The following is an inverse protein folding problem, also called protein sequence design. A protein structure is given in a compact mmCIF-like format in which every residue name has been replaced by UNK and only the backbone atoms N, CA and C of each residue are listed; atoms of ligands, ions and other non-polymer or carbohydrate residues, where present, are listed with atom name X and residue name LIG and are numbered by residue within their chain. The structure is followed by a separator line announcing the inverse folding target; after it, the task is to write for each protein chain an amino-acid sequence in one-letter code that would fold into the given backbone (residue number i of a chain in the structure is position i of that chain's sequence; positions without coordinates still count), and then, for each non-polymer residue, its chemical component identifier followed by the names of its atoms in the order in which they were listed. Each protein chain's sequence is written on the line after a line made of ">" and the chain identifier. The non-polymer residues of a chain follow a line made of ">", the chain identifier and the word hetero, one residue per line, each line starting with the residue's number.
data_IF_724014757146
#
_entry.id   IF_724014757146
#
_cell.length_a   1.000
_cell.length_b   1.000
_cell.length_c   1.000
_cell.angle_alpha   90.00
_cell.angle_beta   90.00
_cell.angle_gamma   90.00
#
_symmetry.space_group_name_H-M   'P 1'
#
loop_
_entity.id
_entity.type
_entity.pdbx_description
1 polymer ?
#
# COMPACT_ATOMS: atom_id res chain seq x y z
N UNK A 1 -23.03 -19.17 46.22
CA UNK A 1 -23.25 -18.02 45.26
C UNK A 1 -22.10 -19.44 44.64
N UNK A 2 -22.04 -19.62 43.91
CA UNK A 2 -20.60 -20.30 42.82
C UNK A 2 -19.73 -19.44 42.96
N UNK A 3 -18.48 -19.62 43.79
CA UNK A 3 -17.59 -19.33 43.87
C UNK A 3 -16.71 -19.32 42.50
N UNK A 4 -16.47 -18.43 41.96
CA UNK A 4 -15.19 -18.11 40.96
C UNK A 4 -13.99 -18.62 41.10
N UNK A 5 -13.22 -18.98 40.39
CA UNK A 5 -11.89 -19.54 40.75
C UNK A 5 -11.10 -18.13 40.26
N UNK A 6 -9.58 -18.39 40.64
CA UNK A 6 -8.27 -17.30 40.85
C UNK A 6 -8.52 -16.93 39.29
N UNK A 7 -8.26 -17.73 38.41
CA UNK A 7 -8.07 -17.64 36.97
C UNK A 7 -9.57 -16.59 36.26
N UNK A 8 -10.88 -17.40 36.71
CA UNK A 8 -11.84 -16.57 36.43
C UNK A 8 -12.15 -14.89 37.18
N UNK A 9 -10.90 -14.78 38.12
CA UNK A 9 -11.38 -13.06 38.12
C UNK A 9 -9.84 -12.45 37.71
N UNK A 10 -8.87 -13.13 37.42
CA UNK A 10 -7.42 -12.52 36.13
C UNK A 10 -8.61 -12.19 35.06
N UNK A 11 -9.31 -13.40 34.13
CA UNK A 11 -10.09 -13.08 32.98
C UNK A 11 -10.95 -12.04 33.52
N UNK A 12 -11.81 -12.10 34.34
CA UNK A 12 -12.81 -10.79 34.11
C UNK A 12 -12.37 -9.71 34.62
N UNK A 13 -10.54 -9.61 35.09
CA UNK A 13 -9.85 -8.12 35.52
C UNK A 13 -9.28 -7.70 33.90
N UNK A 14 -8.88 -8.92 33.47
CA UNK A 14 -8.20 -8.38 31.95
C UNK A 14 -9.36 -7.92 30.78
N UNK A 15 -10.32 -8.42 30.98
CA UNK A 15 -11.80 -8.15 30.10
C UNK A 15 -12.07 -6.42 30.75
N UNK A 16 -11.99 -6.56 32.05
CA UNK A 16 -12.22 -5.10 32.47
C UNK A 16 -11.30 -3.95 32.03
N UNK A 17 -9.98 -4.38 32.27
CA UNK A 17 -8.93 -3.62 31.56
C UNK A 17 -9.04 -2.86 30.28
N UNK A 18 -9.72 -3.81 29.34
CA UNK A 18 -9.71 -4.02 28.15
C UNK A 18 -10.92 -2.93 27.75
N UNK A 19 -11.92 -3.02 28.25
CA UNK A 19 -13.06 -2.10 28.53
C UNK A 19 -14.32 -2.50 28.44
N UNK A 20 -14.35 -4.07 28.98
CA UNK A 20 -15.68 -4.34 29.15
C UNK A 20 -16.23 -3.51 30.55
N UNK A 21 -17.52 -3.56 30.04
CA UNK A 21 -18.44 -2.93 30.96
C UNK A 21 -18.68 -3.85 31.93
N UNK A 22 -18.87 -3.68 33.97
CA UNK A 22 -19.04 -4.68 34.57
C UNK A 22 -20.71 -4.78 34.43
N UNK A 23 -21.75 -5.09 33.86
CA UNK A 23 -22.87 -5.45 33.85
C UNK A 23 -22.12 -6.58 32.73
N UNK A 24 -21.89 -6.42 31.33
CA UNK A 24 -21.72 -7.24 30.42
C UNK A 24 -20.77 -8.42 31.42
N UNK A 25 -19.75 -8.37 32.30
CA UNK A 25 -18.56 -9.59 32.65
C UNK A 25 -19.83 -9.53 33.88
N UNK A 26 -21.18 -9.29 34.45
CA UNK A 26 -21.73 -9.82 35.47
C UNK A 26 -22.85 -11.14 34.99
N UNK A 27 -23.04 -10.55 33.52
CA UNK A 27 -24.12 -11.55 32.54
C UNK A 27 -23.16 -12.73 32.42
N UNK A 28 -21.94 -12.50 31.79
CA UNK A 28 -20.93 -13.48 30.90
C UNK A 28 -20.31 -14.46 32.20
N UNK A 29 -20.38 -13.79 33.18
CA UNK A 29 -19.68 -14.69 34.54
C UNK A 29 -20.52 -15.81 35.73
N UNK A 30 -21.90 -15.07 35.43
CA UNK A 30 -23.11 -15.14 36.11
C UNK A 30 -22.81 -15.17 37.67
N UNK A 31 -22.17 -14.01 37.79
CA UNK A 31 -21.85 -12.69 39.11
C UNK A 31 -22.79 -11.48 39.36
N UNK A 32 -22.59 -11.62 40.29
CA UNK A 32 -23.45 -9.66 41.04
C UNK A 32 -22.15 -8.87 40.37
N UNK A 33 -22.59 -7.70 39.57
CA UNK A 33 -21.87 -6.59 39.17
C UNK A 33 -21.65 -5.72 40.37
N UNK A 34 -21.87 -5.97 40.94
CA UNK A 34 -21.21 -5.60 42.76
C UNK A 34 -20.21 -5.90 43.56
N UNK A 35 -20.21 -7.05 43.14
CA UNK A 35 -19.26 -8.00 43.43
C UNK A 35 -17.93 -7.74 42.81
N UNK A 36 -18.08 -7.56 41.36
CA UNK A 36 -17.01 -7.46 40.48
C UNK A 36 -16.48 -5.69 40.82
N UNK A 37 -17.52 -4.73 41.05
CA UNK A 37 -17.16 -3.74 41.57
C UNK A 37 -16.59 -3.59 42.51
N UNK A 38 -16.76 -4.05 43.76
CA UNK A 38 -16.16 -4.15 45.22
C UNK A 38 -14.56 -4.55 44.72
N UNK A 39 -14.70 -5.70 44.07
CA UNK A 39 -13.15 -6.15 43.95
C UNK A 39 -12.11 -5.32 43.10
N UNK A 40 -12.30 -4.68 41.71
CA UNK A 40 -12.11 -3.47 41.42
C UNK A 40 -11.77 -3.07 41.71
N UNK A 41 -12.54 -2.27 43.17
CA UNK A 41 -12.12 -0.75 43.44
C UNK A 41 -10.94 -1.24 44.33
N UNK A 42 -11.26 -2.40 45.55
CA UNK A 42 -10.47 -2.66 46.49
C UNK A 42 -8.94 -3.43 45.65
N UNK A 43 -8.51 -3.85 44.55
CA UNK A 43 -7.47 -4.12 43.53
C UNK A 43 -7.24 -2.75 42.27
N UNK A 44 -7.72 -1.74 42.57
CA UNK A 44 -7.39 -0.71 41.34
C UNK A 44 -7.27 -1.05 40.07
N UNK A 45 -8.74 -1.77 39.30
CA UNK A 45 -8.60 -2.41 38.27
C UNK A 45 -8.75 -1.02 37.07
N UNK A 46 -8.07 -0.58 35.96
CA UNK A 46 -8.30 0.17 35.09
C UNK A 46 -10.03 -0.01 34.50
N UNK A 47 -10.46 0.91 33.76
CA UNK A 47 -11.80 0.97 33.30
C UNK A 47 -11.13 1.08 31.47
N UNK A 48 -10.17 0.91 30.99
CA UNK A 48 -10.01 0.45 29.89
C UNK A 48 -10.09 1.85 28.71
N UNK A 49 -9.53 2.98 29.71
CA UNK A 49 -10.06 4.34 28.72
C UNK A 49 -8.53 4.55 28.08
N UNK A 50 -7.18 3.79 28.60
CA UNK A 50 -6.48 3.92 27.83
C UNK A 50 -6.13 2.96 26.76
N UNK A 51 -6.75 1.84 26.58
CA UNK A 51 -7.06 0.68 25.74
C UNK A 51 -7.71 0.76 24.40
N UNK A 52 -9.18 1.27 24.73
CA UNK A 52 -9.87 1.56 23.62
C UNK A 52 -9.85 2.71 22.51
N UNK A 53 -9.04 3.12 22.73
CA UNK A 53 -8.29 3.78 21.63
C UNK A 53 -7.53 2.80 20.66
N UNK A 54 -6.47 1.83 21.21
CA UNK A 54 -5.91 0.92 20.23
C UNK A 54 -6.87 -0.19 20.14
N UNK A 55 -8.23 -0.66 20.90
CA UNK A 55 -8.91 -1.18 20.20
C UNK A 55 -9.79 -1.37 18.91
N UNK A 56 -10.56 0.23 19.66
CA UNK A 56 -11.31 0.55 18.13
C UNK A 56 -10.12 0.94 16.81
N UNK A 57 -8.73 1.08 17.26
CA UNK A 57 -8.14 1.22 15.76
C UNK A 57 -7.92 -0.74 15.59
N UNK A 58 -8.03 -1.64 16.18
CA UNK A 58 -7.62 -3.13 15.91
C UNK A 58 -8.83 -3.49 15.36
N UNK A 59 -10.34 -2.92 15.81
CA UNK A 59 -11.36 -3.11 15.50
C UNK A 59 -11.60 -2.44 14.16
N UNK A 60 -11.00 -1.71 13.95
CA UNK A 60 -11.00 -0.59 12.45
C UNK A 60 -10.64 -1.82 11.37
N UNK A 61 -9.24 -2.26 11.94
CA UNK A 61 -8.23 -3.12 10.94
C UNK A 61 -9.16 -4.20 10.47
N UNK A 62 -9.91 -4.79 11.79
CA UNK A 62 -10.61 -6.04 11.89
C UNK A 62 -12.01 -5.92 10.87
N UNK A 63 -12.57 -4.80 11.13
CA UNK A 63 -13.66 -4.47 10.10
C UNK A 63 -13.48 -4.08 8.30
N UNK A 64 -12.94 -3.70 8.54
CA UNK A 64 -12.96 -3.06 6.90
C UNK A 64 -11.69 -4.37 6.04
N UNK A 65 -11.79 -5.66 6.80
CA UNK A 65 -11.34 -6.41 5.92
C UNK A 65 -9.91 -6.95 5.40
N UNK A 66 -9.11 -5.53 5.46
CA UNK A 66 -7.95 -5.30 5.26
C UNK A 66 -6.69 -5.64 5.86
N UNK A 67 -6.44 -7.58 6.27
CA UNK A 67 -5.07 -7.38 6.81
C UNK A 67 -4.33 -7.22 5.33
N UNK A 68 -3.45 -6.46 5.64
CA UNK A 68 -2.37 -5.82 4.57
C UNK A 68 -1.59 -6.47 3.57
N UNK A 69 -1.37 -8.03 4.28
CA UNK A 69 -1.27 -8.92 3.32
C UNK A 69 -2.19 -9.58 2.20
N UNK A 70 -2.90 -9.16 2.66
CA UNK A 70 -3.71 -10.36 1.11
C UNK A 70 -3.56 -9.08 0.02
N UNK A 71 -3.08 -7.79 0.02
CA UNK A 71 -3.05 -7.08 -1.25
C UNK A 71 -1.89 -6.45 -1.54
N UNK A 72 -0.50 -7.39 -1.21
CA UNK A 72 0.52 -6.77 -1.71
C UNK A 72 1.01 -8.06 -2.56
N UNK A 73 0.51 -9.17 -2.79
CA UNK A 73 0.58 -10.54 -3.29
C UNK A 73 0.19 -9.75 -4.62
N UNK A 74 -1.45 -9.69 -4.81
CA UNK A 74 -1.96 -9.01 -5.67
C UNK A 74 -1.54 -8.24 -6.36
N UNK A 75 -0.73 -7.20 -6.03
CA UNK A 75 -0.26 -6.13 -5.90
C UNK A 75 1.10 -6.34 -6.73
N UNK A 76 2.15 -7.25 -6.05
CA UNK A 76 3.35 -7.90 -6.83
C UNK A 76 2.70 -8.20 -8.12
N UNK A 77 1.89 -9.84 -8.11
CA UNK A 77 1.19 -10.11 -8.98
C UNK A 77 0.73 -8.79 -10.65
N UNK A 78 0.18 -8.00 -10.06
CA UNK A 78 -0.50 -7.12 -11.09
C UNK A 78 0.55 -6.19 -11.44
N UNK A 79 1.44 -5.74 -10.69
CA UNK A 79 3.00 -5.35 -11.65
C UNK A 79 3.81 -5.87 -12.07
N UNK A 80 4.03 -7.13 -12.12
CA UNK A 80 4.86 -8.20 -12.57
C UNK A 80 4.52 -8.49 -13.96
N UNK A 81 3.04 -8.73 -13.60
CA UNK A 81 1.84 -8.69 -15.04
C UNK A 81 1.88 -7.17 -16.77
N UNK A 82 2.05 -6.21 -15.51
CA UNK A 82 2.61 -4.90 -16.45
C UNK A 82 4.35 -4.94 -16.70
N UNK A 83 5.09 -5.41 -16.04
CA UNK A 83 6.26 -5.30 -16.29
C UNK A 83 6.26 -6.33 -17.29
N UNK A 84 5.86 -7.52 -17.49
CA UNK A 84 6.32 -8.57 -18.38
C UNK A 84 5.53 -7.58 -19.92
N UNK A 85 4.28 -7.15 -19.75
CA UNK A 85 3.97 -6.71 -21.13
C UNK A 85 4.59 -5.47 -21.13
N UNK A 86 5.50 -4.34 -20.60
CA UNK A 86 6.55 -3.74 -21.35
C UNK A 86 7.70 -4.49 -21.58
N UNK A 87 7.90 -5.25 -21.32
CA UNK A 87 9.30 -6.07 -21.45
C UNK A 87 9.04 -6.50 -22.99
N UNK A 88 7.80 -7.03 -23.23
CA UNK A 88 7.47 -7.82 -24.87
C UNK A 88 7.86 -6.31 -25.67
N UNK A 89 7.14 -5.48 -25.80
CA UNK A 89 6.83 -4.54 -26.28
C UNK A 89 8.69 -3.79 -26.83
N UNK A 90 9.47 -4.18 -25.26
CA UNK A 90 10.82 -3.48 -25.67
C UNK A 90 11.78 -4.74 -26.50
N UNK A 91 11.22 -6.14 -26.04
CA UNK A 91 11.60 -7.31 -27.00
C UNK A 91 11.83 -6.98 -28.22
N UNK A 92 9.94 -6.46 -28.84
CA UNK A 92 10.35 -6.69 -30.15
C UNK A 92 10.89 -5.62 -30.67
N UNK A 93 10.51 -4.33 -29.76
CA UNK A 93 11.63 -3.29 -30.34
C UNK A 93 13.20 -3.41 -30.77
N UNK A 94 13.74 -4.11 -29.92
CA UNK A 94 14.91 -4.92 -30.20
C UNK A 94 15.10 -5.54 -31.37
N UNK A 95 14.02 -6.76 -31.57
CA UNK A 95 14.33 -7.45 -33.09
C UNK A 95 13.99 -7.01 -33.81
N UNK A 96 12.89 -5.26 -34.13
CA UNK A 96 13.01 -4.58 -35.38
C UNK A 96 14.54 -4.03 -35.80
N UNK A 97 15.23 -3.71 -34.67
CA UNK A 97 16.14 -3.17 -34.70
C UNK A 97 17.48 -4.18 -35.42
N UNK A 98 17.41 -5.13 -35.23
CA UNK A 98 18.55 -6.29 -35.31
C UNK A 98 18.14 -6.60 -36.64
N UNK A 99 16.75 -6.61 -37.43
CA UNK A 99 16.12 -7.06 -38.28
C UNK A 99 16.71 -5.74 -39.70
N UNK A 100 16.53 -4.89 -38.92
CA UNK A 100 16.83 -3.41 -39.80
C UNK A 100 18.80 -3.43 -39.82
N UNK A 101 18.86 -3.53 -38.72
CA UNK A 101 20.72 -4.01 -38.98
C UNK A 101 21.20 -4.97 -39.61
N UNK A 102 20.58 -6.30 -39.72
CA UNK A 102 20.47 -7.53 -41.02
C UNK A 102 20.59 -7.13 -42.61
N UNK A 103 19.14 -6.47 -42.59
CA UNK A 103 18.81 -5.72 -43.94
C UNK A 103 19.81 -4.94 -44.22
N UNK A 104 20.30 -3.87 -43.61
CA UNK A 104 21.01 -2.81 -44.20
C UNK A 104 22.56 -2.76 -43.94
N UNK A 105 23.25 -3.52 -42.70
CA UNK A 105 24.38 -3.39 -42.34
C UNK A 105 24.92 -2.38 -41.54
N UNK A 106 26.44 -1.52 -42.14
CA UNK A 106 26.67 -0.62 -41.54
C UNK A 106 26.02 0.38 -42.58
N UNK A 107 26.93 1.44 -42.51
CA UNK A 107 26.47 2.81 -43.27
C UNK A 107 26.36 2.42 -44.97
N UNK A 108 25.43 2.66 -45.79
CA UNK A 108 25.79 2.19 -46.66
C UNK A 108 26.47 3.43 -47.27
N UNK A 109 27.51 2.48 -48.30
CA UNK A 109 27.70 3.56 -49.60
C UNK A 109 27.25 4.06 -50.89
N UNK A 110 26.05 3.75 -50.95
CA UNK A 110 25.77 3.99 -51.87
C UNK A 110 24.28 5.00 -51.27
N UNK A 111 24.28 6.05 -52.25
CA UNK A 111 23.54 7.11 -51.39
C UNK A 111 21.80 6.70 -51.49
N UNK A 112 21.46 6.09 -52.34
CA UNK A 112 19.83 5.61 -52.45
C UNK A 112 19.23 4.38 -51.48
N UNK A 113 20.60 3.40 -51.40
CA UNK A 113 20.79 2.50 -50.66
C UNK A 113 20.42 3.22 -48.95
N UNK A 114 21.84 4.03 -48.83
CA UNK A 114 21.84 5.00 -47.31
C UNK A 114 20.26 5.94 -46.81
N UNK A 115 19.42 6.40 -47.94
CA UNK A 115 18.02 7.25 -47.99
C UNK A 115 17.39 6.08 -47.55
N UNK A 116 17.18 4.72 -48.54
CA UNK A 116 16.04 3.98 -48.10
C UNK A 116 16.27 3.10 -46.51
N UNK A 117 17.92 2.99 -46.10
CA UNK A 117 17.62 2.44 -44.57
C UNK A 117 17.80 3.62 -43.92
N UNK A 118 17.34 5.01 -43.62
CA UNK A 118 17.24 6.35 -43.14
C UNK A 118 15.76 6.08 -43.11
N UNK A 119 15.31 5.88 -44.07
CA UNK A 119 13.50 6.32 -43.94
C UNK A 119 13.16 5.09 -43.52
N UNK A 120 13.50 3.70 -43.00
CA UNK A 120 13.09 3.15 -42.54
C UNK A 120 13.82 2.88 -41.35
N UNK A 121 14.99 3.26 -40.78
CA UNK A 121 14.90 3.48 -39.29
C UNK A 121 14.05 4.33 -38.95
N UNK A 122 14.05 5.86 -39.69
CA UNK A 122 13.31 6.57 -39.20
C UNK A 122 11.49 6.54 -38.73
N UNK A 123 11.05 5.53 -39.79
CA UNK A 123 9.72 5.12 -39.77
C UNK A 123 9.69 3.93 -38.30
N UNK A 124 10.33 2.87 -38.07
CA UNK A 124 10.06 2.10 -36.87
C UNK A 124 10.90 3.13 -35.41
N UNK A 125 11.88 4.29 -35.70
CA UNK A 125 11.39 5.20 -34.29
C UNK A 125 10.35 5.95 -34.17
N UNK A 126 9.35 5.80 -35.50
CA UNK A 126 8.57 6.68 -35.11
C UNK A 126 7.14 6.20 -34.01
N UNK A 127 7.30 4.59 -34.91
CA UNK A 127 6.08 3.87 -34.97
C UNK A 127 6.94 4.03 -32.94
N UNK A 128 8.27 3.20 -32.40
CA UNK A 128 8.45 2.92 -31.42
C UNK A 128 8.01 3.86 -30.40
N UNK A 129 8.24 4.91 -30.90
CA UNK A 129 8.14 6.56 -29.94
C UNK A 129 6.77 6.40 -29.49
N UNK A 130 6.12 6.23 -30.28
CA UNK A 130 4.42 6.25 -30.22
C UNK A 130 3.77 5.31 -29.60
N UNK A 131 4.44 3.66 -29.72
CA UNK A 131 3.96 2.99 -29.01
C UNK A 131 4.48 3.16 -27.36
N UNK A 132 5.81 3.37 -27.14
CA UNK A 132 6.34 3.67 -25.44
C UNK A 132 5.45 4.74 -24.63
N UNK A 133 4.98 6.08 -25.43
CA UNK A 133 3.99 6.53 -25.38
C UNK A 133 2.58 6.09 -24.68
N UNK A 134 1.89 4.97 -25.54
CA UNK A 134 0.62 4.38 -25.11
C UNK A 134 1.02 3.44 -24.34
N UNK A 135 1.82 3.06 -23.97
CA UNK A 135 2.38 1.72 -23.07
C UNK A 135 3.03 2.57 -21.48
N UNK A 136 3.29 4.17 -21.92
CA UNK A 136 4.06 4.43 -20.26
C UNK A 136 4.92 4.17 -20.26
N UNK A 137 5.66 4.08 -21.17
CA UNK A 137 7.14 3.13 -20.82
C UNK A 137 8.27 4.32 -21.32
N UNK A 138 7.84 5.47 -21.82
CA UNK A 138 8.57 6.86 -21.63
C UNK A 138 8.32 7.14 -19.98
N UNK A 139 9.91 7.40 -19.80
CA UNK A 139 9.68 8.26 -18.30
C UNK A 139 8.56 9.84 -18.47
N UNK A 140 8.36 9.52 -17.75
CA UNK A 140 7.66 11.20 -17.24
C UNK A 140 8.60 11.91 -17.62
N UNK A 141 9.11 12.41 -18.44
CA UNK A 141 9.95 13.62 -18.52
C UNK A 141 9.82 14.41 -17.65
N UNK A 142 10.50 14.68 -16.55
CA UNK A 142 10.11 15.26 -15.05
C UNK A 142 9.11 16.20 -15.37
N UNK A 143 8.00 15.97 -14.70
CA UNK A 143 7.45 17.13 -14.08
C UNK A 143 8.15 17.84 -13.30
N UNK A 144 8.33 18.91 -13.40
CA UNK A 144 9.05 19.99 -12.48
C UNK A 144 8.12 19.89 -11.39
N UNK A 145 8.88 19.63 -10.07
CA UNK A 145 8.06 19.67 -8.45
C UNK A 145 8.11 20.70 -8.43
N UNK A 146 6.96 21.78 -7.99
CA UNK A 146 6.22 22.94 -7.80
C UNK A 146 6.51 22.35 -6.45
N UNK A 147 7.60 22.88 -5.85
CA UNK A 147 7.53 22.94 -4.68
C UNK A 147 7.29 24.68 -3.92
N UNK A 148 6.21 24.48 -3.40
CA UNK A 148 5.36 25.92 -2.49
C UNK A 148 6.23 26.09 -1.62
N UNK A 149 6.71 27.59 -1.16
CA UNK A 149 7.81 27.41 0.18
C UNK A 149 6.82 28.23 0.38
N UNK A 150 5.43 27.81 1.72
CA UNK A 150 4.79 28.76 2.13
C UNK A 150 6.07 29.60 3.90
N UNK A 151 6.68 30.87 3.51
CA UNK A 151 7.13 31.14 4.86
C UNK A 151 5.81 31.98 4.89
N UNK A 152 5.41 31.35 6.54
CA UNK A 152 4.78 32.52 7.32
C UNK A 152 5.57 33.47 8.33
N UNK A 153 4.76 34.48 7.12
CA UNK A 153 5.61 35.96 7.57
C UNK A 153 5.02 36.13 9.44
N UNK A 154 6.07 35.97 9.94
CA UNK A 154 6.18 36.28 11.69
C UNK A 154 5.20 37.56 11.61
N UNK A 155 3.76 37.37 12.68
CA UNK A 155 3.36 38.79 13.01
C UNK A 155 4.13 39.20 13.28
N UNK A 156 4.26 40.54 13.56
CA UNK A 156 5.35 41.73 14.37
C UNK A 156 4.01 42.05 15.17
N UNK A 157 4.47 41.68 16.52
CA UNK A 157 3.34 42.03 17.73
C UNK A 157 4.35 43.38 17.85
N UNK A 158 3.20 44.18 18.00
CA UNK A 158 3.64 45.58 18.53
C UNK A 158 1.63 45.76 19.42
#
# INVERSE_FOLDING_TARGET
>A
MPRLSADQWETIRAEREAGASFPELADKYGVSHQAIQKRAKAEGWGDGTDVAGAIRRKVAEKVAGVVAACNQKKKAEAIDAAAERGAEVVRRHQAEWEDHRARFGSVPADFEDGKLAKISAEMLRIRQEGERRAWGLDEAAGQPAIVIERSYGGGRAA
#
